data_IF_212167040074
#
_entry.id   IF_212167040074
#
_cell.length_a   1.000
_cell.length_b   1.000
_cell.length_c   1.000
_cell.angle_alpha   90.00
_cell.angle_beta   90.00
_cell.angle_gamma   90.00
#
_symmetry.space_group_name_H-M   'P 1'
#
loop_
_entity.id
_entity.type
_entity.pdbx_description
1 polymer ?
#
# COMPACT_ATOMS: atom_id res chain seq x y z
N UNK A 1 102.56 3.01 -26.26
CA UNK A 1 101.91 2.42 -25.05
C UNK A 1 100.83 3.84 -24.84
N UNK A 2 99.83 3.50 -24.53
CA UNK A 2 98.97 3.96 -23.93
C UNK A 2 97.32 3.69 -24.15
N UNK A 3 96.75 3.34 -22.83
CA UNK A 3 95.70 2.70 -22.70
C UNK A 3 94.05 3.13 -22.44
N UNK A 4 93.35 3.20 -23.85
CA UNK A 4 92.38 3.15 -23.68
C UNK A 4 91.81 3.06 -22.16
N UNK A 5 91.21 4.31 -21.30
CA UNK A 5 90.27 3.91 -20.59
C UNK A 5 89.03 4.62 -20.70
N UNK A 6 88.60 2.92 -20.96
CA UNK A 6 86.61 3.09 -21.12
C UNK A 6 86.02 3.49 -19.30
N UNK A 7 85.78 4.69 -19.13
CA UNK A 7 84.86 4.82 -17.86
C UNK A 7 84.25 4.57 -17.97
N UNK A 8 83.64 3.04 -17.28
CA UNK A 8 81.89 2.97 -17.06
C UNK A 8 81.59 4.00 -16.25
N UNK A 9 80.27 4.68 -16.55
CA UNK A 9 79.51 5.84 -16.25
C UNK A 9 78.69 4.64 -14.81
N UNK A 10 79.09 4.87 -13.75
CA UNK A 10 78.47 4.39 -12.23
C UNK A 10 77.45 5.19 -12.28
N UNK A 11 76.48 5.14 -12.83
CA UNK A 11 75.47 6.30 -12.14
C UNK A 11 74.84 5.50 -10.62
N UNK A 12 74.80 6.71 -9.84
CA UNK A 12 74.91 6.02 -8.12
C UNK A 12 73.24 5.76 -8.28
N UNK A 13 72.75 4.59 -7.69
CA UNK A 13 71.77 3.83 -6.89
C UNK A 13 70.76 4.60 -6.40
N UNK A 14 71.51 5.98 -5.59
CA UNK A 14 70.72 6.73 -4.82
C UNK A 14 69.86 7.77 -6.14
N UNK A 15 70.65 7.84 -6.86
CA UNK A 15 69.81 8.58 -8.30
C UNK A 15 68.50 8.00 -8.70
N UNK A 16 68.50 6.67 -8.74
CA UNK A 16 67.58 5.68 -9.58
C UNK A 16 66.48 5.80 -8.93
N UNK A 17 66.77 5.84 -6.78
CA UNK A 17 65.66 5.66 -6.22
C UNK A 17 65.07 6.99 -6.28
N UNK A 18 65.26 8.20 -6.57
CA UNK A 18 65.13 9.54 -6.67
C UNK A 18 64.03 9.44 -8.15
N UNK A 19 64.58 8.50 -8.99
CA UNK A 19 63.68 8.78 -10.27
C UNK A 19 62.69 7.68 -10.16
N UNK A 20 62.83 6.94 -9.77
CA UNK A 20 61.69 6.19 -9.73
C UNK A 20 60.21 6.87 -8.57
N UNK A 21 60.95 7.67 -7.56
CA UNK A 21 59.89 8.29 -6.69
C UNK A 21 59.39 9.41 -7.23
N UNK A 22 59.81 10.15 -7.94
CA UNK A 22 59.40 11.05 -8.66
C UNK A 22 58.47 10.32 -9.79
N UNK A 23 58.88 9.76 -10.48
CA UNK A 23 57.97 8.69 -11.33
C UNK A 23 56.34 8.34 -10.77
N UNK A 24 56.94 7.77 -9.55
CA UNK A 24 55.53 7.23 -8.82
C UNK A 24 54.81 8.43 -8.40
N UNK A 25 55.34 9.60 -7.81
CA UNK A 25 54.51 10.56 -7.21
C UNK A 25 53.73 11.19 -8.43
N UNK A 26 54.17 11.57 -9.64
CA UNK A 26 53.79 12.21 -10.42
C UNK A 26 52.80 11.02 -11.37
N UNK A 27 52.80 9.68 -11.61
CA UNK A 27 51.56 8.44 -11.76
C UNK A 27 50.55 8.84 -10.87
N UNK A 28 50.87 8.87 -9.31
CA UNK A 28 49.74 9.33 -8.52
C UNK A 28 48.96 10.49 -8.66
N UNK A 29 49.51 11.30 -8.77
CA UNK A 29 48.51 12.56 -8.79
C UNK A 29 47.90 12.95 -10.05
N UNK A 30 48.53 11.96 -11.32
CA UNK A 30 47.95 11.78 -12.55
C UNK A 30 46.84 10.91 -12.23
N UNK A 31 46.86 9.94 -11.74
CA UNK A 31 45.56 9.31 -11.14
C UNK A 31 44.76 9.79 -10.54
N UNK A 32 44.83 10.57 -9.07
CA UNK A 32 43.81 11.65 -8.58
C UNK A 32 43.04 12.47 -9.39
N UNK A 33 43.82 13.50 -10.21
CA UNK A 33 43.25 13.95 -11.33
C UNK A 33 41.90 14.10 -12.20
N UNK A 34 42.61 12.38 -12.38
CA UNK A 34 41.58 11.49 -13.37
C UNK A 34 39.99 11.47 -12.52
N UNK A 35 40.01 10.36 -11.26
CA UNK A 35 39.41 10.10 -10.69
C UNK A 35 38.45 11.57 -10.19
N UNK A 36 39.24 12.32 -10.13
CA UNK A 36 38.40 13.68 -9.28
C UNK A 36 37.50 14.21 -11.08
N UNK A 37 38.26 14.34 -12.14
CA UNK A 37 37.26 14.63 -13.11
C UNK A 37 36.13 13.67 -13.64
N UNK A 38 36.32 12.68 -13.48
CA UNK A 38 35.16 11.49 -13.85
C UNK A 38 33.83 11.86 -12.65
N UNK A 39 34.55 12.14 -11.15
CA UNK A 39 33.92 12.38 -9.94
C UNK A 39 32.94 13.54 -10.36
N UNK A 40 33.35 14.66 -10.75
CA UNK A 40 33.13 15.99 -11.23
C UNK A 40 31.95 15.65 -12.60
N UNK A 41 31.92 15.21 -13.67
CA UNK A 41 31.22 14.96 -15.02
C UNK A 41 30.22 14.04 -14.22
N UNK A 42 29.90 13.29 -13.29
CA UNK A 42 29.16 12.30 -12.71
C UNK A 42 28.07 13.22 -11.89
N UNK A 43 29.00 14.80 -11.22
CA UNK A 43 28.12 15.20 -10.89
C UNK A 43 27.11 16.38 -11.33
N UNK A 44 27.44 16.85 -12.57
CA UNK A 44 27.16 17.46 -13.75
C UNK A 44 26.22 17.08 -14.28
N UNK A 45 26.02 15.50 -14.33
CA UNK A 45 24.88 14.97 -14.85
C UNK A 45 24.19 14.39 -14.26
N UNK A 46 24.14 14.37 -13.24
CA UNK A 46 23.39 14.51 -12.05
C UNK A 46 22.47 15.87 -11.79
N UNK A 47 23.30 17.08 -12.12
CA UNK A 47 22.44 18.05 -11.75
C UNK A 47 21.60 18.39 -13.04
N UNK A 48 22.07 17.67 -14.08
CA UNK A 48 21.35 18.17 -15.81
C UNK A 48 19.91 17.24 -15.68
N UNK A 49 20.11 16.33 -14.86
CA UNK A 49 19.32 14.88 -14.86
C UNK A 49 18.15 15.69 -13.93
N UNK A 50 18.25 16.24 -12.81
CA UNK A 50 17.78 16.48 -11.69
C UNK A 50 17.02 18.15 -12.12
N UNK A 51 17.93 18.77 -12.94
CA UNK A 51 17.21 20.12 -13.58
C UNK A 51 15.70 19.43 -14.24
N UNK A 52 15.71 18.54 -14.96
CA UNK A 52 15.12 18.19 -16.38
C UNK A 52 14.06 17.24 -15.67
N UNK A 53 14.02 16.48 -14.47
CA UNK A 53 13.00 15.92 -13.89
C UNK A 53 12.51 17.12 -13.21
N UNK A 54 12.80 18.05 -12.69
CA UNK A 54 12.19 19.35 -12.04
C UNK A 54 11.42 19.74 -13.32
N UNK A 55 11.56 20.07 -14.29
CA UNK A 55 11.09 20.84 -15.15
C UNK A 55 10.01 19.81 -15.66
N UNK A 56 10.22 18.53 -15.88
CA UNK A 56 9.29 17.94 -16.69
C UNK A 56 7.38 17.18 -14.93
N UNK A 57 8.49 17.65 -14.34
CA UNK A 57 7.29 17.70 -12.78
C UNK A 57 6.37 18.90 -12.93
N UNK A 58 7.21 19.93 -12.65
CA UNK A 58 6.60 21.50 -13.16
C UNK A 58 5.79 21.22 -14.71
N UNK A 59 5.28 20.71 -15.25
CA UNK A 59 4.46 20.67 -16.56
C UNK A 59 4.00 19.92 -16.33
N UNK A 60 3.99 18.61 -15.77
CA UNK A 60 2.79 17.68 -15.65
C UNK A 60 2.03 18.74 -14.75
N UNK A 61 2.02 19.13 -13.20
CA UNK A 61 1.51 19.75 -12.53
C UNK A 61 0.67 20.92 -12.80
N UNK A 62 1.34 22.13 -14.02
CA UNK A 62 0.46 22.83 -14.81
C UNK A 62 -0.59 22.41 -16.03
N UNK A 63 -0.05 21.15 -16.35
CA UNK A 63 -1.15 21.11 -17.35
C UNK A 63 -1.77 19.91 -17.13
N UNK A 64 -1.49 19.26 -15.88
CA UNK A 64 -2.02 17.89 -15.87
C UNK A 64 -3.24 17.84 -14.63
N UNK A 65 -3.49 18.83 -13.70
CA UNK A 65 -4.19 19.06 -12.84
C UNK A 65 -5.55 19.69 -13.88
N UNK A 66 -6.25 19.04 -14.39
CA UNK A 66 -7.65 19.49 -14.74
C UNK A 66 -8.30 20.42 -12.82
N UNK A 67 -8.18 21.23 -12.92
CA UNK A 67 -8.74 22.10 -11.28
C UNK A 67 -9.86 22.76 -11.59
N UNK A 68 -10.65 22.37 -12.36
CA UNK A 68 -11.97 23.12 -12.72
C UNK A 68 -12.68 21.89 -13.30
N UNK A 69 -13.60 21.81 -12.63
CA UNK A 69 -14.96 20.75 -13.13
C UNK A 69 -15.42 21.47 -13.75
N UNK A 70 -15.43 22.58 -14.70
CA UNK A 70 -15.52 22.80 -16.11
C UNK A 70 -15.02 22.20 -17.34
N UNK A 71 -13.80 22.32 -17.02
CA UNK A 71 -12.31 21.72 -17.89
C UNK A 71 -12.57 20.65 -17.50
N UNK A 72 -12.95 19.28 -16.63
CA UNK A 72 -13.07 18.03 -16.58
C UNK A 72 -14.11 17.67 -17.46
N UNK A 73 -15.37 18.26 -17.38
CA UNK A 73 -16.49 18.21 -18.54
C UNK A 73 -16.19 17.98 -19.55
N UNK A 74 -15.75 19.40 -20.12
CA UNK A 74 -15.50 19.26 -21.65
C UNK A 74 -14.60 18.24 -21.83
N UNK A 75 -13.53 17.80 -20.87
CA UNK A 75 -12.85 16.71 -21.42
C UNK A 75 -13.00 15.15 -21.91
N UNK A 76 -14.18 15.12 -21.47
CA UNK A 76 -15.13 14.21 -20.81
C UNK A 76 -15.81 13.48 -22.36
N UNK A 77 -16.84 15.34 -22.64
CA UNK A 77 -17.66 15.26 -23.66
C UNK A 77 -16.50 15.09 -25.05
N UNK A 78 -15.77 16.00 -25.54
CA UNK A 78 -14.60 15.48 -25.91
C UNK A 78 -13.85 14.09 -26.53
N UNK A 79 -14.02 13.29 -25.39
CA UNK A 79 -13.28 12.32 -25.51
C UNK A 79 -14.48 11.13 -26.00
N UNK A 80 -15.58 11.67 -25.07
CA UNK A 80 -16.96 10.68 -25.62
C UNK A 80 -17.66 11.32 -27.45
N UNK A 81 -16.95 12.37 -27.81
CA UNK A 81 -17.24 13.35 -29.04
C UNK A 81 -19.19 13.45 -28.88
N UNK A 82 -19.24 13.65 -27.29
CA UNK A 82 -20.94 14.10 -27.38
C UNK A 82 -21.54 14.93 -26.03
N UNK A 83 -21.55 15.88 -25.82
CA UNK A 83 -22.43 16.85 -24.87
C UNK A 83 -22.96 15.98 -23.54
N UNK A 84 -22.77 16.32 -22.41
CA UNK A 84 -23.53 15.35 -21.44
C UNK A 84 -25.15 15.95 -21.30
N UNK A 85 -26.03 15.25 -21.08
CA UNK A 85 -27.21 15.50 -20.83
C UNK A 85 -27.73 16.53 -20.38
N UNK A 86 -28.28 17.31 -20.24
CA UNK A 86 -29.03 18.98 -19.32
C UNK A 86 -29.45 18.62 -17.73
N UNK A 87 -30.41 17.44 -18.54
CA UNK A 87 -31.35 16.42 -17.33
C UNK A 87 -31.00 14.57 -17.53
N UNK A 88 -30.57 14.30 -16.68
CA UNK A 88 -30.72 12.90 -16.37
C UNK A 88 -31.55 12.13 -15.61
N UNK A 89 -32.51 11.66 -16.05
CA UNK A 89 -33.50 10.75 -15.20
C UNK A 89 -32.80 9.59 -14.22
N UNK A 90 -32.75 9.73 -13.30
CA UNK A 90 -31.84 8.51 -12.50
C UNK A 90 -33.03 7.24 -11.60
N UNK A 91 -33.14 6.24 -12.39
CA UNK A 91 -34.14 5.59 -11.91
C UNK A 91 -33.34 4.79 -10.99
N UNK A 92 -34.38 4.40 -10.08
CA UNK A 92 -33.61 3.55 -8.51
C UNK A 92 -33.49 2.02 -9.25
N UNK A 93 -32.38 1.36 -8.34
CA UNK A 93 -32.26 0.12 -9.22
C UNK A 93 -33.47 -0.94 -9.32
N UNK A 94 -33.00 -1.42 -10.09
CA UNK A 94 -33.99 -2.40 -10.44
C UNK A 94 -34.31 -3.29 -9.29
N UNK A 95 -35.05 -3.20 -8.22
CA UNK A 95 -35.16 -4.74 -7.31
C UNK A 95 -35.55 -5.98 -7.86
N UNK A 96 -34.45 -6.28 -8.07
CA UNK A 96 -34.75 -7.97 -8.31
C UNK A 96 -34.57 -8.55 -7.07
N UNK A 97 -35.47 -9.91 -6.99
CA UNK A 97 -35.87 -10.70 -6.38
C UNK A 97 -34.81 -11.40 -6.73
N UNK A 98 -33.42 -11.38 -6.04
CA UNK A 98 -32.28 -12.20 -6.01
C UNK A 98 -33.00 -14.07 -5.08
N UNK A 99 -33.19 -15.26 -5.91
CA UNK A 99 -33.52 -16.28 -5.20
C UNK A 99 -32.05 -16.51 -4.28
N UNK A 100 -32.73 -16.54 -2.95
CA UNK A 100 -31.34 -16.46 -1.52
C UNK A 100 -31.32 -15.02 -1.47
N UNK A 101 -31.86 -14.05 -1.77
CA UNK A 101 -31.98 -12.92 -0.30
C UNK A 101 -32.41 -13.49 1.19
N UNK A 102 -31.87 -14.03 1.88
CA UNK A 102 -32.16 -14.65 2.99
C UNK A 102 -32.72 -13.27 3.84
N UNK A 103 -32.78 -13.31 4.35
CA UNK A 103 -33.81 -12.17 4.93
C UNK A 103 -32.41 -11.89 6.22
N UNK A 104 -32.28 -10.61 6.16
CA UNK A 104 -30.89 -9.91 7.68
C UNK A 104 -31.62 -11.05 8.91
N UNK A 105 -30.68 -11.20 9.25
CA UNK A 105 -30.17 -12.01 10.37
C UNK A 105 -31.11 -11.05 11.71
N UNK A 106 -31.83 -11.26 12.28
CA UNK A 106 -32.59 -9.95 13.20
C UNK A 106 -31.25 -9.86 14.67
N UNK A 107 -30.95 -8.82 15.19
CA UNK A 107 -30.83 -8.62 16.10
C UNK A 107 -30.94 -9.32 17.32
N UNK A 108 -30.68 -9.45 18.42
CA UNK A 108 -30.72 -9.57 19.87
C UNK A 108 -31.93 -8.69 19.84
N UNK A 109 -31.97 -7.53 19.76
CA UNK A 109 -32.55 -6.74 20.38
C UNK A 109 -34.44 -6.85 19.38
N UNK A 110 -33.51 -6.96 17.90
CA UNK A 110 -35.14 -6.64 17.60
C UNK A 110 -35.80 -8.26 17.51
N UNK A 111 -35.44 -9.22 18.25
CA UNK A 111 -35.62 -10.65 18.38
C UNK A 111 -36.81 -10.27 19.57
N UNK A 112 -36.19 -9.37 20.53
CA UNK A 112 -36.82 -9.36 22.05
C UNK A 112 -38.17 -8.45 21.90
N UNK A 113 -37.95 -7.50 20.76
CA UNK A 113 -38.82 -6.72 21.17
C UNK A 113 -40.47 -7.48 20.27
N UNK A 114 -39.89 -8.21 19.11
CA UNK A 114 -40.73 -8.95 18.44
C UNK A 114 -41.56 -10.03 19.32
N UNK A 115 -40.36 -10.42 20.27
CA UNK A 115 -41.02 -11.25 21.43
C UNK A 115 -41.96 -10.60 22.07
N UNK A 116 -41.75 -9.69 23.03
CA UNK A 116 -42.70 -8.86 23.78
C UNK A 116 -44.13 -8.46 23.09
N UNK A 117 -44.21 -8.17 21.82
CA UNK A 117 -45.25 -7.95 21.12
C UNK A 117 -46.30 -9.27 21.05
N UNK A 118 -45.74 -10.13 20.87
CA UNK A 118 -46.60 -11.75 21.13
C UNK A 118 -47.33 -11.61 22.46
N UNK A 119 -48.79 -11.60 22.46
CA UNK A 119 -50.00 -12.07 23.33
C UNK A 119 -48.90 -12.84 24.23
N UNK A 120 -49.29 -13.04 26.19
CA UNK A 120 -48.77 -14.03 26.76
C UNK A 120 -49.97 -15.37 26.66
N UNK A 121 -49.19 -16.35 26.45
CA UNK A 121 -50.35 -17.28 27.04
C UNK A 121 -50.26 -18.00 28.14
N UNK A 122 -51.47 -18.37 28.75
CA UNK A 122 -51.83 -19.36 30.15
C UNK A 122 -50.99 -20.18 29.85
N UNK A 123 -49.98 -20.58 30.58
CA UNK A 123 -50.07 -21.94 30.68
C UNK A 123 -50.87 -23.08 31.10
N UNK A 124 -51.41 -23.86 30.68
CA UNK A 124 -52.83 -24.85 30.82
C UNK A 124 -51.81 -25.55 32.35
N UNK A 125 -50.14 -25.97 32.43
CA UNK A 125 -49.74 -26.69 33.19
C UNK A 125 -49.36 -26.15 34.67
N UNK A 126 -48.60 -24.41 34.19
CA UNK A 126 -48.20 -23.57 35.64
C UNK A 126 -48.62 -22.37 35.95
N UNK A 127 -50.61 -22.39 35.17
CA UNK A 127 -51.34 -21.69 35.20
C UNK A 127 -50.53 -19.84 35.12
N UNK A 128 -49.42 -19.70 34.64
CA UNK A 128 -48.45 -18.77 34.04
C UNK A 128 -48.51 -17.75 32.77
N UNK A 129 -48.51 -16.68 32.55
CA UNK A 129 -48.71 -15.78 31.47
C UNK A 129 -47.55 -15.69 31.00
N UNK A 130 -46.89 -16.42 30.38
CA UNK A 130 -45.58 -15.92 29.87
C UNK A 130 -45.33 -16.86 28.52
N UNK A 131 -44.35 -16.66 28.04
CA UNK A 131 -44.03 -17.21 26.49
C UNK A 131 -43.26 -18.43 26.46
N UNK A 132 -43.40 -19.24 27.53
CA UNK A 132 -42.76 -20.30 27.43
C UNK A 132 -43.74 -21.67 27.74
N UNK A 133 -42.91 -22.38 26.83
CA UNK A 133 -43.71 -24.09 27.23
C UNK A 133 -43.10 -25.14 28.68
N UNK A 134 -44.33 -24.93 29.27
CA UNK A 134 -43.51 -25.38 30.90
C UNK A 134 -42.49 -26.35 30.99
N UNK A 135 -41.29 -26.11 31.24
CA UNK A 135 -40.51 -27.01 31.71
C UNK A 135 -40.66 -27.48 33.42
N UNK A 136 -41.35 -26.87 33.83
CA UNK A 136 -41.29 -27.52 35.24
C UNK A 136 -41.65 -29.08 35.09
N UNK A 137 -42.19 -29.46 34.41
CA UNK A 137 -42.21 -31.32 34.18
C UNK A 137 -40.93 -31.46 34.22
N UNK A 138 -40.13 -31.21 33.11
CA UNK A 138 -38.70 -32.06 33.04
C UNK A 138 -37.77 -31.95 34.11
N UNK A 139 -37.67 -30.71 34.47
CA UNK A 139 -37.21 -31.03 36.76
C UNK A 139 -37.44 -32.11 37.28
N UNK A 140 -39.39 -31.95 37.35
CA UNK A 140 -39.67 -33.25 38.07
C UNK A 140 -39.19 -34.70 38.16
N UNK A 141 -39.55 -34.70 36.89
CA UNK A 141 -38.98 -35.83 36.14
C UNK A 141 -37.33 -36.50 36.08
N UNK A 142 -36.77 -34.92 35.70
CA UNK A 142 -34.99 -35.41 36.11
C UNK A 142 -35.02 -35.81 37.45
N UNK A 143 -35.95 -34.95 38.71
CA UNK A 143 -35.17 -35.43 39.87
C UNK A 143 -35.93 -36.65 40.11
N UNK A 144 -37.11 -37.94 39.61
CA UNK A 144 -37.26 -38.88 39.88
C UNK A 144 -36.72 -39.94 39.26
N UNK A 145 -36.17 -39.44 37.71
CA UNK A 145 -35.18 -40.30 37.31
C UNK A 145 -33.61 -40.58 38.49
N UNK A 146 -33.49 -39.18 38.44
CA UNK A 146 -31.95 -39.77 39.76
C UNK A 146 -32.29 -40.57 40.97
N UNK A 147 -34.03 -40.34 41.51
CA UNK A 147 -33.99 -41.46 42.48
C UNK A 147 -34.26 -43.02 42.42
N UNK A 148 -34.68 -42.86 41.13
CA UNK A 148 -34.76 -44.63 40.59
C UNK A 148 -33.11 -45.27 40.01
N UNK A 149 -32.13 -44.23 39.78
CA UNK A 149 -30.97 -44.91 39.46
C UNK A 149 -29.87 -45.11 40.98
N UNK A 150 -30.99 -44.35 42.03
CA UNK A 150 -29.85 -44.48 43.75
C UNK A 150 -30.24 -46.14 44.43
N UNK A 151 -31.28 -47.02 43.52
CA UNK A 151 -32.13 -48.43 43.94
C UNK A 151 -31.38 -49.48 42.84
#
# INVERSE_FOLDING_TARGET
MESDTHSTLHVDNQSYSVLENTVKVVHAIQCQDVATHAICVDIDQIHELTSIVREAKQKIFTDGVVTSTAQKKKLIEEFYGAEAPQEVDVQPPEVVNAKRSGSRLPSRVEKALKLNSKPLRQCMKCQECRHHNCDKFKEKEKRRSRRNSEV
#
